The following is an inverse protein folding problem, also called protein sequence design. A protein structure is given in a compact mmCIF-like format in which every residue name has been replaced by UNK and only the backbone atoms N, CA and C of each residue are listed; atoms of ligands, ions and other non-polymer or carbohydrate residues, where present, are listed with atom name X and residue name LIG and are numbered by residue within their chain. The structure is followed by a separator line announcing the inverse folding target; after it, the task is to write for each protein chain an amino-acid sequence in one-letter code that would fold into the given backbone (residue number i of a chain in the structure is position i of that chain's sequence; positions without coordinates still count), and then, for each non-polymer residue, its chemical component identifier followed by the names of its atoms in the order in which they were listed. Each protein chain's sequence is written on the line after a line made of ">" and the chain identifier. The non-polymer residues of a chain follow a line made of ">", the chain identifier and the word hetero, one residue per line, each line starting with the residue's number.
data_IF_413307610758
#
_entry.id   IF_413307610758
#
_cell.length_a   1.000
_cell.length_b   1.000
_cell.length_c   1.000
_cell.angle_alpha   90.00
_cell.angle_beta   90.00
_cell.angle_gamma   90.00
#
_symmetry.space_group_name_H-M   'P 1'
#
loop_
_entity.id
_entity.type
_entity.pdbx_description
1 polymer ?
#
# COMPACT_ATOMS: atom_id res chain seq x y z
N UNK A 1 -20.63 14.45 5.62
CA UNK A 1 -18.94 14.44 5.26
C UNK A 1 -19.01 14.37 3.63
N UNK A 2 -17.43 15.28 3.30
CA UNK A 2 -17.73 15.80 1.97
C UNK A 2 -17.54 14.05 1.67
N UNK A 3 -17.74 13.80 0.40
CA UNK A 3 -17.01 12.70 -0.63
C UNK A 3 -16.05 13.38 -1.18
N UNK A 4 -14.92 13.34 -0.42
CA UNK A 4 -13.77 13.64 -0.97
C UNK A 4 -12.90 12.28 -1.41
N UNK A 5 -12.86 12.57 -2.82
CA UNK A 5 -12.24 11.50 -3.71
C UNK A 5 -10.60 11.24 -3.68
N UNK A 6 -9.85 10.60 -3.76
CA UNK A 6 -9.16 10.04 -3.37
C UNK A 6 -8.04 10.50 -4.97
N UNK A 7 -6.93 11.26 -4.59
CA UNK A 7 -6.31 11.85 -5.79
C UNK A 7 -5.16 11.31 -6.74
N UNK A 8 -4.24 11.53 -7.27
CA UNK A 8 -3.52 10.78 -7.61
C UNK A 8 -2.41 10.65 -6.48
N UNK A 9 -1.86 11.18 -5.84
CA UNK A 9 -0.94 11.38 -4.39
C UNK A 9 -1.79 10.30 -3.92
N UNK A 10 -2.73 9.90 -3.54
CA UNK A 10 -3.19 8.89 -3.07
C UNK A 10 -3.27 7.56 -3.57
N UNK A 11 -3.02 7.75 -4.78
CA UNK A 11 -3.18 6.48 -5.58
C UNK A 11 -2.42 6.15 -5.58
N UNK A 12 -0.72 6.90 -5.65
CA UNK A 12 0.67 6.20 -6.02
C UNK A 12 0.93 6.30 -4.04
N UNK A 13 0.58 6.56 -2.87
CA UNK A 13 0.44 6.56 -1.56
C UNK A 13 0.23 4.68 -1.19
N UNK A 14 -0.85 4.20 -1.89
CA UNK A 14 -1.65 3.26 -1.82
C UNK A 14 -2.08 2.20 -2.94
N UNK A 15 -0.81 1.84 -3.77
CA UNK A 15 -0.85 1.42 -4.95
C UNK A 15 -1.97 0.01 -5.52
N UNK A 16 -1.89 -0.82 -4.10
CA UNK A 16 -2.48 -1.46 -4.20
C UNK A 16 -4.19 -2.06 -4.17
N UNK A 17 -4.84 -0.33 -3.91
CA UNK A 17 -5.83 -0.05 -3.68
C UNK A 17 -6.65 -0.46 -5.69
N UNK A 18 -8.43 -0.76 -5.35
CA UNK A 18 -9.30 -0.97 -6.24
C UNK A 18 -8.76 0.23 -7.32
N UNK A 19 -9.20 1.39 -6.55
CA UNK A 19 -8.86 3.09 -7.51
C UNK A 19 -7.15 2.94 -7.85
N UNK A 20 -6.57 2.66 -7.08
CA UNK A 20 -4.97 2.96 -7.93
C UNK A 20 -4.75 2.06 -9.23
N UNK A 21 -5.36 0.87 -9.10
CA UNK A 21 -5.90 -0.08 -10.44
C UNK A 21 -6.27 0.41 -11.21
N UNK A 22 -7.75 0.93 -11.30
CA UNK A 22 -8.71 1.22 -12.24
C UNK A 22 -7.49 2.76 -12.96
N UNK A 23 -7.16 3.89 -12.14
CA UNK A 23 -6.27 4.63 -12.39
C UNK A 23 -5.50 4.11 -13.29
N UNK A 24 -4.72 2.99 -13.20
CA UNK A 24 -3.43 2.77 -13.78
C UNK A 24 -4.26 1.96 -15.19
N UNK A 25 -4.94 1.41 -15.28
CA UNK A 25 -5.70 0.92 -16.39
C UNK A 25 -6.07 2.16 -17.11
N UNK A 26 -6.66 2.95 -16.73
CA UNK A 26 -7.08 4.41 -17.54
C UNK A 26 -5.81 5.31 -18.29
N UNK A 27 -4.78 5.56 -17.50
CA UNK A 27 -3.15 5.92 -17.88
C UNK A 27 -3.03 4.84 -19.47
N UNK A 28 -3.32 3.21 -19.05
CA UNK A 28 -3.08 2.81 -20.44
C UNK A 28 -1.63 2.29 -20.82
N UNK A 29 -0.66 1.67 -19.83
CA UNK A 29 0.69 1.99 -19.88
C UNK A 29 0.98 0.40 -20.33
N UNK A 30 1.73 0.16 -20.81
CA UNK A 30 2.38 -1.19 -21.45
C UNK A 30 3.73 -1.30 -21.35
N UNK A 31 4.08 -2.73 -20.69
CA UNK A 31 5.37 -3.26 -20.14
C UNK A 31 6.71 -2.45 -21.45
N UNK A 32 5.87 -2.90 -22.48
CA UNK A 32 6.90 -2.47 -23.74
C UNK A 32 7.07 -1.09 -24.31
N UNK A 33 6.70 -0.24 -22.83
CA UNK A 33 6.56 1.37 -23.03
C UNK A 33 8.14 1.49 -22.11
N UNK A 34 8.19 0.79 -21.75
CA UNK A 34 9.68 0.97 -20.86
C UNK A 34 10.58 0.00 -21.29
N UNK A 35 11.77 0.81 -22.21
CA UNK A 35 12.70 0.62 -22.75
C UNK A 35 14.26 0.60 -21.99
N UNK A 36 14.50 1.21 -20.52
CA UNK A 36 15.36 1.53 -20.32
C UNK A 36 15.24 1.25 -18.92
N UNK A 37 16.44 0.60 -18.18
CA UNK A 37 15.93 0.70 -16.90
C UNK A 37 16.68 1.90 -16.28
N UNK A 38 16.73 3.12 -16.59
CA UNK A 38 17.35 4.82 -16.21
C UNK A 38 15.69 5.07 -16.37
N UNK A 39 14.87 4.95 -17.19
CA UNK A 39 13.31 5.57 -16.47
C UNK A 39 12.79 5.67 -15.22
N UNK A 40 12.67 6.83 -15.23
CA UNK A 40 11.65 6.78 -13.48
C UNK A 40 10.74 5.80 -12.86
N UNK A 41 9.88 5.71 -13.52
CA UNK A 41 9.34 4.06 -13.39
C UNK A 41 10.02 3.04 -12.73
N UNK A 42 10.75 2.48 -14.02
CA UNK A 42 11.36 0.90 -13.67
C UNK A 42 12.80 1.80 -13.05
N UNK A 43 13.26 2.81 -12.44
CA UNK A 43 14.46 2.86 -11.55
C UNK A 43 13.81 2.74 -10.24
N UNK A 44 12.55 3.28 -10.38
CA UNK A 44 11.71 3.49 -8.36
C UNK A 44 11.17 1.91 -8.32
N UNK A 45 10.82 1.52 -9.10
CA UNK A 45 10.68 -0.04 -9.47
C UNK A 45 11.99 -1.09 -9.15
N UNK A 46 13.08 -0.76 -9.46
CA UNK A 46 14.44 -1.25 -8.96
C UNK A 46 14.71 -1.07 -7.83
N UNK A 47 14.49 0.34 -7.50
CA UNK A 47 14.54 0.49 -5.46
C UNK A 47 13.58 0.24 -4.60
N UNK A 48 12.36 -0.59 -5.20
CA UNK A 48 11.49 -1.22 -3.94
C UNK A 48 11.97 -2.71 -4.15
N UNK A 49 12.54 -3.16 -5.09
CA UNK A 49 12.93 -4.08 -4.87
C UNK A 49 14.42 -4.65 -3.83
N UNK A 50 15.26 -3.58 -4.16
CA UNK A 50 17.27 -3.43 -3.39
C UNK A 50 16.55 -3.01 -2.50
N UNK A 51 15.66 -2.10 -1.82
CA UNK A 51 15.27 -1.77 -0.62
C UNK A 51 14.53 -3.49 0.01
N UNK A 52 13.74 -3.67 -0.51
CA UNK A 52 13.60 -5.22 -0.09
C UNK A 52 13.91 -6.13 0.64
N UNK A 53 15.41 -5.78 -0.55
CA UNK A 53 16.36 -6.98 0.01
C UNK A 53 17.34 -6.58 1.56
N UNK A 54 17.17 -5.02 2.04
CA UNK A 54 17.54 -4.50 3.20
C UNK A 54 16.87 -4.94 4.06
N UNK A 55 17.78 -4.98 5.72
CA UNK A 55 16.99 -5.10 6.62
C UNK A 55 15.78 -4.23 7.00
N UNK A 56 14.62 -4.75 7.13
CA UNK A 56 13.31 -4.09 7.22
C UNK A 56 12.82 -3.73 8.49
N UNK A 57 13.68 -3.36 9.93
CA UNK A 57 13.34 -2.66 10.67
C UNK A 57 12.92 -1.56 10.94
N UNK A 58 13.05 -0.92 10.48
CA UNK A 58 12.61 0.72 9.83
C UNK A 58 12.86 0.86 8.75
N UNK A 59 11.57 0.88 7.98
CA UNK A 59 11.53 1.53 6.93
C UNK A 59 10.15 2.61 6.58
N UNK A 60 11.33 3.55 6.30
CA UNK A 60 10.58 5.10 6.18
C UNK A 60 10.10 4.92 4.49
N UNK A 61 8.67 5.49 4.24
CA UNK A 61 8.02 5.66 3.69
C UNK A 61 8.89 6.44 2.48
N UNK A 62 9.21 6.14 0.76
CA UNK A 62 9.80 7.15 -0.31
C UNK A 62 8.90 8.23 -0.16
N UNK A 63 9.24 9.48 -0.38
CA UNK A 63 8.57 10.58 -0.37
C UNK A 63 8.05 10.65 -1.92
N UNK A 64 7.21 10.96 -2.30
CA UNK A 64 6.57 11.21 -3.79
C UNK A 64 6.64 12.97 -4.07
N UNK A 65 7.01 13.25 -4.60
CA UNK A 65 7.14 15.23 -5.28
C UNK A 65 6.28 15.10 -6.15
N UNK A 66 5.33 16.43 -6.09
CA UNK A 66 4.54 16.66 -6.77
C UNK A 66 5.43 16.53 -8.20
N UNK A 67 4.48 15.89 -9.18
CA UNK A 67 4.22 15.62 -10.46
C UNK A 67 5.51 14.64 -11.09
N UNK A 68 5.39 13.80 -9.66
CA UNK A 68 5.86 12.35 -9.61
C UNK A 68 5.40 11.47 -9.50
N UNK A 69 4.08 11.45 -9.33
CA UNK A 69 2.92 10.53 -8.85
C UNK A 69 2.81 9.45 -9.82
N UNK A 70 2.33 9.77 -10.91
CA UNK A 70 2.03 8.43 -11.51
C UNK A 70 3.26 7.74 -12.12
N UNK A 71 4.89 8.35 -11.95
CA UNK A 71 6.00 7.60 -11.88
C UNK A 71 6.03 6.55 -10.69
N UNK A 72 5.30 7.05 -9.48
CA UNK A 72 5.65 6.20 -7.71
C UNK A 72 4.42 4.83 -8.52
N UNK A 73 3.17 5.90 -8.88
CA UNK A 73 2.17 4.55 -9.11
C UNK A 73 2.39 3.36 -10.24
N UNK A 74 3.52 3.69 -11.29
CA UNK A 74 3.79 3.06 -12.41
C UNK A 74 4.56 1.84 -11.77
N UNK A 75 5.83 2.39 -10.69
CA UNK A 75 6.48 1.85 -10.14
C UNK A 75 6.59 0.61 -9.18
N UNK A 76 5.40 0.48 -8.98
CA UNK A 76 4.62 -0.48 -7.79
C UNK A 76 3.92 -1.93 -8.76
N UNK A 77 3.08 -2.24 -9.86
CA UNK A 77 2.68 -2.80 -10.70
C UNK A 77 4.78 -3.55 -11.39
N UNK A 78 5.24 -2.59 -12.10
CA UNK A 78 6.36 -3.04 -12.21
C UNK A 78 7.31 -3.65 -11.35
N UNK A 79 8.06 -3.49 -10.10
CA UNK A 79 8.46 -4.32 -9.31
C UNK A 79 7.89 -5.43 -8.89
N UNK A 80 6.41 -5.68 -8.88
CA UNK A 80 5.74 -6.60 -9.09
C UNK A 80 6.13 -7.72 -9.94
N UNK A 81 5.88 -7.45 -11.51
CA UNK A 81 6.26 -7.89 -12.64
C UNK A 81 7.80 -8.37 -12.47
N UNK A 82 8.73 -7.27 -12.20
CA UNK A 82 10.18 -7.71 -12.21
C UNK A 82 10.49 -8.67 -10.94
N UNK A 83 9.68 -8.88 -9.68
CA UNK A 83 10.07 -9.46 -8.75
C UNK A 83 9.06 -11.15 -9.04
N UNK A 84 8.17 -11.16 -9.81
CA UNK A 84 7.41 -12.22 -10.24
C UNK A 84 8.52 -12.65 -11.75
N UNK A 85 9.53 -12.26 -12.50
CA UNK A 85 10.02 -12.75 -13.59
C UNK A 85 11.49 -13.45 -13.05
N UNK A 86 11.65 -13.14 -11.79
CA UNK A 86 12.36 -13.42 -11.07
C UNK A 86 12.56 -14.91 -11.15
N UNK A 87 11.52 -15.38 -10.62
CA UNK A 87 11.19 -16.54 -9.94
C UNK A 87 11.28 -17.02 -8.70
N UNK A 88 11.75 -16.11 -7.74
CA UNK A 88 12.68 -16.34 -6.51
C UNK A 88 11.20 -15.92 -5.38
N UNK A 89 10.48 -17.03 -4.91
CA UNK A 89 9.61 -16.81 -4.03
C UNK A 89 10.24 -16.26 -2.39
N UNK A 90 11.25 -15.70 -2.43
CA UNK A 90 11.89 -15.31 -1.42
C UNK A 90 11.92 -14.14 -1.45
N UNK A 91 11.90 -13.43 -2.58
CA UNK A 91 11.83 -12.12 -3.08
C UNK A 91 10.45 -11.44 -3.20
N UNK A 92 9.68 -12.16 -3.30
CA UNK A 92 8.51 -12.22 -3.74
C UNK A 92 7.99 -11.52 -2.02
N UNK A 93 8.00 -12.56 -1.09
CA UNK A 93 8.03 -12.22 0.07
C UNK A 93 8.62 -11.07 1.10
N UNK A 94 9.27 -10.91 0.88
CA UNK A 94 10.64 -9.33 0.91
C UNK A 94 9.63 -7.64 0.50
N UNK A 95 9.69 -8.47 -0.56
CA UNK A 95 8.80 -7.11 -1.55
C UNK A 95 7.55 -6.92 -0.59
N UNK A 96 6.88 -8.47 -0.59
CA UNK A 96 5.25 -7.72 -0.24
C UNK A 96 5.51 -7.41 1.61
N UNK A 97 6.51 -7.49 2.17
CA UNK A 97 6.78 -7.26 3.66
C UNK A 97 7.11 -5.69 3.49
N UNK A 98 8.22 -5.08 2.70
CA UNK A 98 8.78 -3.65 2.58
C UNK A 98 7.48 -3.09 2.22
N UNK A 99 6.12 -3.19 0.73
CA UNK A 99 5.62 -2.52 0.81
C UNK A 99 4.35 -2.10 2.20
N UNK A 100 4.32 -3.31 2.73
CA UNK A 100 3.49 -3.30 3.72
C UNK A 100 3.92 -2.20 4.95
N UNK A 101 5.01 -2.48 4.78
CA UNK A 101 5.81 -1.02 6.02
C UNK A 101 5.60 0.04 5.59
N UNK A 102 6.05 0.24 3.68
CA UNK A 102 5.81 1.05 3.28
C UNK A 102 4.36 1.81 3.82
N UNK A 103 3.16 0.83 3.51
CA UNK A 103 1.99 1.31 3.63
C UNK A 103 1.59 2.05 4.81
N UNK A 104 2.20 0.90 5.72
CA UNK A 104 2.13 1.48 7.24
C UNK A 104 2.05 2.61 7.86
N UNK A 105 3.78 3.20 7.42
CA UNK A 105 4.33 4.41 7.95
C UNK A 105 3.44 5.74 7.01
N UNK A 106 3.04 5.37 5.54
CA UNK A 106 2.23 6.30 5.33
C UNK A 106 0.59 6.67 5.85
N UNK A 107 -0.05 5.38 6.26
CA UNK A 107 -1.04 5.67 7.10
C UNK A 107 -1.17 5.81 8.35
N UNK A 108 -0.03 6.11 9.20
CA UNK A 108 0.25 6.43 10.85
C UNK A 108 -0.01 7.89 10.36
N UNK A 109 0.38 8.99 9.51
CA UNK A 109 0.11 9.88 9.31
C UNK A 109 -1.12 10.39 8.58
N UNK A 110 -2.28 9.50 8.16
CA UNK A 110 -3.24 9.51 7.29
C UNK A 110 -4.49 10.24 7.93
N UNK A 111 -5.00 11.12 7.34
CA UNK A 111 -6.65 11.41 7.60
C UNK A 111 -7.57 10.20 7.54
N UNK A 112 -8.12 10.16 8.60
CA UNK A 112 -8.85 9.03 9.51
C UNK A 112 -9.95 8.24 8.25
N UNK A 113 -10.96 9.58 7.72
CA UNK A 113 -11.79 9.36 6.25
C UNK A 113 -11.18 8.42 5.37
N UNK A 114 -9.67 8.87 4.83
CA UNK A 114 -9.25 7.92 3.91
C UNK A 114 -8.84 6.74 4.69
N UNK A 115 -8.27 6.73 5.76
CA UNK A 115 -8.07 5.34 6.60
C UNK A 115 -9.43 4.63 6.39
N UNK A 116 -10.87 4.98 6.78
CA UNK A 116 -11.94 4.14 6.99
C UNK A 116 -12.37 3.77 4.99
N UNK A 117 -12.27 4.90 4.29
CA UNK A 117 -12.57 4.33 2.36
C UNK A 117 -11.27 3.16 2.33
N UNK A 118 -10.18 3.31 2.49
CA UNK A 118 -9.22 2.24 2.16
C UNK A 118 -9.78 1.18 2.90
N UNK A 119 -10.12 1.06 3.99
CA UNK A 119 -10.60 -0.79 5.16
C UNK A 119 -11.83 -1.08 4.27
N UNK A 120 -12.87 -0.14 4.00
CA UNK A 120 -14.38 -0.39 3.49
C UNK A 120 -14.16 -0.97 2.12
N UNK A 121 -13.49 0.26 0.96
CA UNK A 121 -13.52 -0.58 -0.07
C UNK A 121 -12.81 -1.59 -0.95
N UNK A 122 -11.38 -1.72 -0.22
CA UNK A 122 -10.51 -2.42 -0.77
C UNK A 122 -10.76 -3.82 0.24
N UNK A 123 -10.74 -3.56 1.27
CA UNK A 123 -10.34 -5.12 2.37
C UNK A 123 -11.88 -5.65 2.72
N UNK A 124 -13.15 -4.74 2.81
CA UNK A 124 -14.51 -5.38 3.03
C UNK A 124 -14.54 -5.24 4.71
N UNK A 125 -13.57 -4.27 5.07
CA UNK A 125 -13.34 -4.38 6.75
C UNK A 125 -15.14 -3.08 7.16
N UNK A 126 -16.07 -3.58 7.79
CA UNK A 126 -16.59 -2.35 8.73
C UNK A 126 -15.84 -1.92 9.65
N UNK A 127 -15.43 -0.79 9.22
CA UNK A 127 -14.08 0.12 10.31
C UNK A 127 -15.52 1.39 9.97
N UNK A 128 -15.28 2.22 11.01
CA UNK A 128 -15.76 3.34 11.71
C UNK A 128 -15.04 4.73 12.58
N UNK A 129 -14.11 5.72 12.14
CA UNK A 129 -14.06 6.62 12.83
C UNK A 129 -15.17 7.34 13.98
N UNK A 130 -14.97 7.62 15.28
CA UNK A 130 -15.49 8.29 16.11
C UNK A 130 -14.63 9.17 16.65
N UNK A 131 -14.11 10.19 16.05
CA UNK A 131 -13.00 11.08 16.79
C UNK A 131 -12.42 11.03 18.07
N UNK A 132 -13.16 11.45 18.88
CA UNK A 132 -12.01 11.65 20.04
C UNK A 132 -11.87 10.38 21.28
N UNK A 133 -12.90 9.12 20.79
CA UNK A 133 -13.17 7.85 21.44
C UNK A 133 -11.67 7.26 21.23
N UNK A 134 -11.72 6.99 22.36
CA UNK A 134 -10.07 5.91 22.55
C UNK A 134 -10.63 4.20 23.05
N UNK A 135 -10.12 3.67 21.99
CA UNK A 135 -9.54 3.68 20.52
C UNK A 135 -10.38 4.39 19.42
N UNK A 136 -9.73 5.54 18.56
CA UNK A 136 -10.51 6.00 17.59
C UNK A 136 -11.52 5.92 16.70
N UNK A 137 -11.27 4.42 16.17
CA UNK A 137 -11.49 3.64 15.41
C UNK A 137 -12.36 2.47 15.91
N UNK A 138 -13.47 2.40 15.83
CA UNK A 138 -14.46 1.01 15.77
C UNK A 138 -14.32 -0.33 14.05
N UNK A 139 -13.98 -2.06 14.65
CA UNK A 139 -13.79 -2.58 13.58
C UNK A 139 -15.00 -3.53 14.35
N UNK A 140 -15.78 -4.15 13.28
CA UNK A 140 -17.17 -4.94 13.80
C UNK A 140 -16.09 -6.30 13.95
N UNK A 141 -16.24 -6.94 15.31
CA UNK A 141 -15.91 -8.21 15.65
C UNK A 141 -15.72 -9.35 14.71
N UNK A 142 -16.38 -9.13 13.77
CA UNK A 142 -16.55 -10.69 12.77
C UNK A 142 -15.21 -10.23 11.57
N UNK A 143 -14.93 -8.74 11.50
CA UNK A 143 -14.01 -8.29 10.51
C UNK A 143 -12.23 -8.54 11.34
N UNK A 144 -12.78 -8.17 12.59
CA UNK A 144 -11.47 -8.50 13.46
C UNK A 144 -10.47 -9.86 13.46
N UNK A 145 -11.73 -10.58 14.06
CA UNK A 145 -11.72 -12.07 14.09
C UNK A 145 -10.95 -12.79 13.06
N UNK A 146 -11.70 -12.48 11.60
CA UNK A 146 -10.91 -12.63 10.51
C UNK A 146 -9.54 -12.50 10.36
N UNK A 147 -8.79 -11.40 10.65
CA UNK A 147 -7.72 -10.93 10.81
C UNK A 147 -6.95 -11.07 11.76
N UNK A 148 -6.83 -10.78 13.01
CA UNK A 148 -6.82 -11.25 14.15
C UNK A 148 -6.20 -12.82 14.09
N UNK A 149 -7.06 -13.52 14.08
CA UNK A 149 -6.80 -15.09 14.10
C UNK A 149 -5.04 -15.87 13.49
N UNK A 150 -4.83 -14.38 12.30
CA UNK A 150 -3.53 -14.90 12.28
C UNK A 150 -2.33 -14.31 12.20
N UNK A 151 -2.52 -13.04 13.18
CA UNK A 151 -1.51 -12.56 14.32
C UNK A 151 -1.57 -13.34 15.13
N UNK A 152 -0.05 -13.29 15.82
CA UNK A 152 0.44 -14.65 16.91
C UNK A 152 0.45 -13.51 18.16
N UNK A 153 0.70 -12.20 17.87
CA UNK A 153 1.03 -11.41 19.14
C UNK A 153 -0.22 -11.34 20.03
N UNK A 154 -0.17 -11.35 21.38
CA UNK A 154 -1.00 -10.96 22.38
C UNK A 154 -1.77 -9.64 22.47
N UNK A 155 -1.07 -8.89 21.85
CA UNK A 155 -2.04 -7.59 22.04
C UNK A 155 -3.42 -7.74 20.71
N UNK A 156 -3.21 -8.70 19.66
CA UNK A 156 -4.37 -9.20 18.99
C UNK A 156 -5.54 -10.11 19.21
N UNK A 157 -5.36 -10.72 20.72
CA UNK A 157 -6.04 -11.42 21.22
C UNK A 157 -7.65 -10.67 21.57
N UNK A 158 -8.74 -11.32 21.11
CA UNK A 158 -10.10 -10.54 21.31
C UNK A 158 -9.73 -10.31 23.41
N UNK A 159 -9.31 -11.08 23.94
CA UNK A 159 -9.90 -10.87 25.31
C UNK A 159 -8.89 -9.77 25.97
N UNK A 160 -8.36 -8.67 25.00
CA UNK A 160 -7.25 -7.29 25.59
C UNK A 160 -8.46 -6.61 24.89
#
# INVERSE_FOLDING_TARGET
>A
MKNEEPTIIDHAKYPFTKQASEKLRQIGFKLEDFRSPEEPPVARARDRIEKSAKPLKEVKPPEIFQGNEECELLSFPLALALAKAVGDPYLWRRLALYEARVARGRLEDEEPWKIVKIARENFGWKLSFNGEAHPPFRLHFADYLRNASRFREEEWKLVN
#
